data_IF_671694145210
#
_entry.id   IF_671694145210
#
_cell.length_a   1.000
_cell.length_b   1.000
_cell.length_c   1.000
_cell.angle_alpha   90.00
_cell.angle_beta   90.00
_cell.angle_gamma   90.00
#
_symmetry.space_group_name_H-M   'P 1'
#
loop_
_entity.id
_entity.type
_entity.pdbx_description
1 polymer ?
#
# COMPACT_ATOMS: atom_id res chain seq x y z
N UNK A 1 -22.15 -12.18 -1.26
CA UNK A 1 -21.56 -13.37 -1.31
C UNK A 1 -21.04 -14.14 0.55
N UNK A 2 -21.21 -15.04 0.91
CA UNK A 2 -20.90 -15.57 2.17
C UNK A 2 -19.41 -15.91 2.50
N UNK A 3 -18.83 -15.19 3.55
CA UNK A 3 -17.24 -15.53 3.57
C UNK A 3 -17.24 -16.84 4.17
N UNK A 4 -16.03 -17.49 4.51
CA UNK A 4 -16.17 -19.06 4.16
C UNK A 4 -14.24 -19.06 4.60
N UNK A 5 -14.63 -20.12 6.24
CA UNK A 5 -13.45 -20.20 6.46
C UNK A 5 -12.24 -20.71 5.48
N UNK A 6 -10.62 -20.09 5.53
CA UNK A 6 -9.60 -20.05 4.29
C UNK A 6 -9.97 -18.58 3.35
N UNK A 7 -10.54 -18.00 3.48
CA UNK A 7 -11.10 -16.72 2.91
C UNK A 7 -9.87 -15.60 3.05
N UNK A 8 -9.54 -14.91 2.62
CA UNK A 8 -8.63 -13.41 2.71
C UNK A 8 -9.58 -12.63 2.55
N UNK A 9 -9.76 -11.02 3.04
CA UNK A 9 -10.59 -10.31 2.04
C UNK A 9 -9.87 -9.15 3.10
N UNK A 10 -9.71 -8.11 1.86
CA UNK A 10 -9.36 -6.78 2.26
C UNK A 10 -10.80 -5.80 2.36
N UNK A 11 -10.88 -4.78 3.42
CA UNK A 11 -11.74 -4.44 3.84
C UNK A 11 -10.95 -2.61 3.59
N UNK A 12 -11.38 -2.23 2.90
CA UNK A 12 -11.12 -0.16 2.57
C UNK A 12 -12.18 0.43 2.72
N UNK A 13 -11.91 1.19 3.80
CA UNK A 13 -12.88 2.27 3.97
C UNK A 13 -11.87 4.20 4.25
N UNK A 14 -13.02 4.66 3.47
CA UNK A 14 -12.57 5.95 3.74
C UNK A 14 -13.97 6.96 4.43
N UNK A 15 -13.58 8.20 4.94
CA UNK A 15 -14.60 8.91 5.46
C UNK A 15 -14.31 10.23 5.15
N UNK A 16 -15.53 10.90 4.87
CA UNK A 16 -15.29 12.50 5.17
C UNK A 16 -15.91 13.13 6.30
N UNK A 17 -14.98 14.29 6.82
CA UNK A 17 -15.50 14.85 7.95
C UNK A 17 -15.24 16.18 7.89
N UNK A 18 -15.66 17.10 7.93
CA UNK A 18 -15.86 18.59 7.99
C UNK A 18 -15.29 19.24 6.36
N UNK A 19 -15.05 18.10 5.51
CA UNK A 19 -14.72 18.39 4.29
C UNK A 19 -13.35 17.84 4.23
N UNK A 20 -12.60 17.18 4.68
CA UNK A 20 -11.51 16.22 4.61
C UNK A 20 -11.54 15.07 4.66
N UNK A 21 -11.01 14.19 3.61
CA UNK A 21 -11.03 12.73 3.51
C UNK A 21 -10.00 12.52 3.97
N UNK A 22 -10.55 10.75 4.62
CA UNK A 22 -9.39 9.90 5.07
C UNK A 22 -9.62 8.69 4.64
N UNK A 23 -8.58 7.72 4.37
CA UNK A 23 -8.35 6.21 3.83
C UNK A 23 -7.38 5.46 4.80
N UNK A 24 -8.19 4.31 4.64
CA UNK A 24 -7.06 3.20 5.19
C UNK A 24 -7.96 1.81 4.98
N UNK A 25 -6.82 1.01 4.44
CA UNK A 25 -7.41 -0.14 4.29
C UNK A 25 -6.78 -1.25 4.99
N UNK A 26 -7.69 -2.68 5.39
CA UNK A 26 -6.40 -3.64 6.28
C UNK A 26 -7.09 -5.39 5.77
N UNK A 27 -6.32 -6.41 5.28
CA UNK A 27 -6.47 -7.51 5.25
C UNK A 27 -6.87 -8.18 6.54
N UNK A 28 -7.98 -8.66 6.31
CA UNK A 28 -8.32 -9.90 7.35
C UNK A 28 -8.39 -11.48 6.79
N UNK A 29 -7.42 -12.23 7.69
CA UNK A 29 -8.11 -14.01 7.52
C UNK A 29 -9.37 -14.08 8.19
N UNK A 30 -9.98 -15.06 6.70
CA UNK A 30 -11.22 -15.96 7.77
C UNK A 30 -11.14 -17.25 8.49
N UNK A 31 -11.26 -17.07 9.65
CA UNK A 31 -11.04 -18.66 10.49
C UNK A 31 -9.48 -19.44 10.02
N UNK A 32 -9.13 -20.77 9.44
CA UNK A 32 -8.49 -21.08 9.08
C UNK A 32 -7.63 -21.05 7.64
N UNK A 33 -7.14 -20.28 7.56
CA UNK A 33 -6.18 -19.92 6.55
C UNK A 33 -5.10 -20.57 6.22
N UNK A 34 -4.73 -21.14 5.25
CA UNK A 34 -3.37 -21.87 4.69
C UNK A 34 -2.73 -20.76 4.77
N UNK A 35 -0.70 -21.39 4.74
CA UNK A 35 0.07 -20.70 5.14
C UNK A 35 0.79 -20.05 4.32
N UNK A 36 0.57 -20.17 2.93
CA UNK A 36 0.50 -19.59 1.62
C UNK A 36 -0.16 -17.85 1.94
N UNK A 37 -1.35 -18.05 1.75
CA UNK A 37 -2.30 -16.87 2.30
C UNK A 37 -1.82 -16.27 3.40
N UNK A 38 -1.51 -16.98 4.10
CA UNK A 38 -1.02 -16.04 5.13
C UNK A 38 0.48 -15.31 5.46
N UNK A 39 1.05 -15.81 4.46
CA UNK A 39 2.38 -15.28 3.96
C UNK A 39 1.90 -14.07 3.53
N UNK A 40 1.31 -14.13 1.93
CA UNK A 40 0.60 -13.10 1.60
C UNK A 40 0.23 -11.84 2.41
N UNK A 41 -0.47 -12.22 3.17
CA UNK A 41 -1.43 -10.91 3.99
C UNK A 41 0.32 -10.14 5.05
N UNK A 42 0.62 -11.29 5.37
CA UNK A 42 1.86 -10.59 6.61
C UNK A 42 3.21 -9.91 5.19
N UNK A 43 2.99 -10.12 4.60
CA UNK A 43 4.28 -9.97 3.66
C UNK A 43 3.62 -7.99 2.68
N UNK A 44 2.81 -8.09 2.67
CA UNK A 44 1.89 -7.50 2.20
C UNK A 44 2.06 -5.75 2.99
N UNK A 45 1.52 -6.69 4.37
CA UNK A 45 1.39 -5.77 5.42
C UNK A 45 3.14 -4.94 5.69
N UNK A 46 3.76 -5.56 5.76
CA UNK A 46 5.18 -5.72 5.62
C UNK A 46 5.55 -4.94 4.57
N UNK A 47 5.69 -4.57 3.44
CA UNK A 47 5.92 -3.70 2.53
C UNK A 47 5.18 -2.33 2.35
N UNK A 48 3.86 -1.80 3.33
CA UNK A 48 3.62 -0.82 3.66
C UNK A 48 4.70 -0.30 5.18
N UNK A 49 4.96 -1.09 5.94
CA UNK A 49 5.82 -1.06 6.84
C UNK A 49 7.21 -0.82 6.63
N UNK A 50 7.49 -0.98 5.51
CA UNK A 50 8.79 -0.77 4.47
C UNK A 50 8.84 1.02 3.70
N UNK A 51 7.40 0.60 2.76
CA UNK A 51 7.46 2.24 2.27
C UNK A 51 7.40 3.42 3.24
N UNK A 52 6.46 2.86 4.60
CA UNK A 52 6.52 3.85 5.69
C UNK A 52 7.92 4.52 5.94
N UNK A 53 8.83 3.70 6.12
CA UNK A 53 9.94 3.62 6.93
C UNK A 53 10.68 4.65 5.59
N UNK A 54 11.17 4.59 4.46
CA UNK A 54 11.72 5.61 3.57
C UNK A 54 10.79 7.32 3.51
N UNK A 55 9.96 7.18 3.78
CA UNK A 55 9.08 8.52 4.20
C UNK A 55 9.49 9.44 4.99
N UNK A 56 10.54 10.65 4.49
CA UNK A 56 11.32 11.08 5.10
C UNK A 56 11.14 12.51 4.39
N UNK A 57 11.52 13.72 5.33
CA UNK A 57 11.20 14.99 4.64
C UNK A 57 12.75 15.05 3.62
N UNK A 58 12.37 15.39 2.58
CA UNK A 58 13.32 15.80 1.68
C UNK A 58 14.04 14.61 0.76
N UNK A 59 13.52 13.09 1.13
CA UNK A 59 13.58 12.37 0.87
C UNK A 59 12.69 12.76 -0.58
N UNK A 60 12.56 11.26 -1.49
CA UNK A 60 11.82 10.95 -2.81
C UNK A 60 10.93 9.98 -2.57
N UNK A 61 10.02 10.33 -3.10
CA UNK A 61 8.87 9.13 -3.87
C UNK A 61 9.03 7.84 -4.00
N UNK A 62 10.11 7.59 -4.92
CA UNK A 62 10.92 6.41 -5.77
C UNK A 62 11.38 5.73 -4.73
N UNK A 63 11.82 6.38 -3.59
CA UNK A 63 12.59 5.59 -2.42
C UNK A 63 11.33 4.53 -2.07
N UNK A 64 10.67 5.15 -1.73
CA UNK A 64 9.05 4.66 -1.07
C UNK A 64 8.81 3.38 -1.74
N UNK A 65 8.59 3.58 -2.96
CA UNK A 65 7.91 2.56 -3.98
C UNK A 65 9.26 1.44 -4.46
N UNK A 66 10.37 1.84 -4.17
CA UNK A 66 11.66 0.79 -4.75
C UNK A 66 11.35 0.08 -3.12
N UNK A 67 11.37 0.48 -1.80
CA UNK A 67 11.17 -0.60 -0.56
C UNK A 67 10.24 -0.97 -0.94
N UNK A 68 8.83 -0.93 -1.14
CA UNK A 68 7.77 -1.78 -1.06
C UNK A 68 7.85 -2.79 -2.07
N UNK A 69 8.49 -2.54 -3.35
CA UNK A 69 8.97 -3.03 -4.83
C UNK A 69 9.80 -4.51 -3.99
N UNK A 70 11.20 -3.78 -3.78
CA UNK A 70 12.01 -5.19 -3.63
C UNK A 70 10.94 -6.36 -2.19
N UNK A 71 10.80 -5.66 -1.24
CA UNK A 71 10.32 -6.51 -0.31
C UNK A 71 9.19 -7.98 -0.64
N UNK A 72 8.33 -7.20 -1.78
CA UNK A 72 7.24 -7.87 -2.49
C UNK A 72 8.28 -9.21 -3.39
N UNK A 73 9.20 -8.52 -4.04
CA UNK A 73 9.28 -9.49 -5.36
C UNK A 73 10.41 -10.29 -4.07
N UNK A 74 11.51 -10.42 -3.35
CA UNK A 74 12.12 -10.72 -2.48
C UNK A 74 11.57 -11.66 -1.95
N UNK A 75 9.96 -11.52 -1.42
CA UNK A 75 9.20 -13.01 -1.02
C UNK A 75 8.64 -13.70 -2.28
N UNK A 76 8.65 -13.81 -3.50
CA UNK A 76 7.78 -14.40 -4.40
C UNK A 76 6.92 -13.79 -5.09
N UNK A 77 6.49 -12.71 -4.52
CA UNK A 77 5.18 -11.85 -4.94
C UNK A 77 5.28 -10.66 -6.13
N UNK A 78 3.94 -10.44 -7.11
CA UNK A 78 4.12 -8.95 -7.87
C UNK A 78 3.50 -8.04 -7.23
N UNK A 79 3.51 -7.19 -8.28
CA UNK A 79 3.09 -5.62 -7.66
C UNK A 79 2.41 -5.44 -8.20
N UNK A 80 1.24 -4.92 -8.47
CA UNK A 80 0.70 -4.56 -9.22
C UNK A 80 0.72 -2.80 -9.65
N UNK A 81 0.54 -2.53 -10.85
CA UNK A 81 1.37 -1.15 -11.60
C UNK A 81 0.19 0.16 -11.69
N UNK A 82 -1.30 -0.50 -11.97
CA UNK A 82 -2.35 0.02 -12.35
C UNK A 82 -3.15 0.61 -11.70
N UNK A 83 -2.48 0.12 -10.15
CA UNK A 83 -3.60 1.15 -9.02
C UNK A 83 -2.25 1.20 -8.13
N UNK A 84 -2.39 2.35 -7.45
CA UNK A 84 -1.19 2.76 -6.63
C UNK A 84 -2.23 3.68 -5.61
N UNK A 85 -1.24 4.38 -4.26
CA UNK A 85 -1.99 5.49 -3.27
C UNK A 85 -2.26 6.51 -4.32
N UNK A 86 -2.55 7.79 -3.17
CA UNK A 86 -3.14 8.86 -3.43
C UNK A 86 -2.47 10.16 -2.90
N UNK A 87 -2.65 11.06 -3.09
CA UNK A 87 -2.65 12.45 -2.51
C UNK A 87 -3.99 12.09 -1.45
N UNK A 88 -4.37 12.39 -0.41
CA UNK A 88 -5.53 12.51 0.31
C UNK A 88 -5.98 13.91 1.51
N UNK A 89 -7.33 14.05 0.85
CA UNK A 89 -7.32 15.19 1.91
C UNK A 89 -8.28 16.49 1.65
N UNK A 90 -8.27 16.77 0.54
CA UNK A 90 -9.35 17.79 0.18
C UNK A 90 -10.37 17.34 -0.65
N UNK A 91 -9.52 16.71 -1.40
CA UNK A 91 -9.99 15.54 -2.53
C UNK A 91 -10.36 14.40 -2.13
N UNK A 92 -10.70 13.07 -2.82
CA UNK A 92 -11.08 11.80 -2.18
C UNK A 92 -9.44 11.31 -2.79
N UNK A 93 -9.29 11.16 -4.11
CA UNK A 93 -7.93 11.21 -4.89
C UNK A 93 -7.37 12.46 -5.41
N UNK A 94 -6.14 13.09 -4.89
CA UNK A 94 -5.80 14.22 -5.49
C UNK A 94 -3.91 13.46 -5.71
N UNK A 95 -3.02 14.80 -6.15
CA UNK A 95 -1.65 14.42 -6.65
C UNK A 95 -0.88 14.38 -4.79
N UNK A 96 0.10 13.50 -4.84
CA UNK A 96 0.17 12.52 -5.61
C UNK A 96 0.01 11.20 -6.01
N UNK A 97 0.28 10.66 -7.42
CA UNK A 97 0.02 9.47 -7.79
C UNK A 97 0.93 8.82 -6.73
N UNK A 98 1.43 7.34 -6.32
CA UNK A 98 1.52 6.58 -5.36
C UNK A 98 1.83 5.83 -6.17
N UNK A 99 3.02 5.61 -6.55
CA UNK A 99 3.25 3.80 -7.45
C UNK A 99 4.59 3.15 -6.53
N UNK A 100 4.07 1.94 -6.42
CA UNK A 100 5.03 0.88 -5.79
C UNK A 100 5.91 -0.10 -7.18
N UNK A 101 6.61 0.33 -7.87
CA UNK A 101 7.70 -0.21 -9.08
C UNK A 101 8.35 1.11 -9.51
N UNK A 102 8.79 2.07 -8.41
CA UNK A 102 9.99 3.48 -9.10
C UNK A 102 11.18 2.93 -8.69
N UNK A 103 12.20 3.71 -8.87
CA UNK A 103 13.46 3.68 -8.28
C UNK A 103 13.58 4.37 -7.23
N UNK A 104 15.06 4.16 -6.39
CA UNK A 104 15.12 4.94 -5.29
C UNK A 104 15.93 6.55 -6.14
N UNK A 105 16.30 7.71 -5.56
CA UNK A 105 16.18 8.80 -6.10
C UNK A 105 15.03 9.12 -7.50
N UNK A 106 14.81 8.96 -7.16
CA UNK A 106 13.38 9.19 -8.47
C UNK A 106 11.83 9.59 -8.02
N UNK A 107 11.06 10.22 -8.98
CA UNK A 107 9.81 10.50 -8.67
C UNK A 107 9.92 12.10 -8.00
N UNK A 108 8.89 12.55 -7.30
CA UNK A 108 8.44 13.73 -7.13
C UNK A 108 9.63 14.11 -5.12
N UNK A 109 10.58 15.11 -4.73
CA UNK A 109 10.69 15.22 -3.62
C UNK A 109 9.19 15.54 -2.99
N UNK A 110 9.45 14.50 -1.24
CA UNK A 110 8.75 14.67 -0.29
C UNK A 110 9.12 15.53 0.46
N UNK A 111 8.35 16.63 0.91
CA UNK A 111 8.51 18.13 2.11
C UNK A 111 7.53 17.82 2.87
N UNK A 112 7.82 18.52 3.79
CA UNK A 112 6.76 18.30 5.13
C UNK A 112 5.62 19.02 5.01
N UNK A 113 4.33 18.57 5.06
CA UNK A 113 3.05 18.89 5.22
C UNK A 113 2.28 18.12 3.84
N UNK A 114 3.00 17.23 3.27
CA UNK A 114 1.81 16.39 1.92
C UNK A 114 1.49 14.94 2.98
N UNK A 115 0.33 14.66 2.27
CA UNK A 115 -0.92 13.90 3.03
C UNK A 115 -0.82 12.84 1.70
N UNK A 116 -0.88 11.83 1.91
CA UNK A 116 -0.66 10.54 0.95
C UNK A 116 -1.05 9.43 1.32
N UNK A 117 -1.28 8.40 0.92
CA UNK A 117 -1.70 7.14 0.89
C UNK A 117 -0.50 5.68 0.60
N UNK A 118 -0.34 4.78 1.25
CA UNK A 118 0.63 3.79 0.96
C UNK A 118 -0.35 2.73 1.26
N UNK A 119 -0.47 1.66 -0.04
CA UNK A 119 -1.77 0.97 -0.10
C UNK A 119 -1.07 -0.23 -1.32
N UNK A 120 0.11 -0.94 -1.46
CA UNK A 120 0.55 -1.85 -2.10
C UNK A 120 -0.56 -2.72 -2.34
N UNK A 121 -0.66 -3.25 -3.67
CA UNK A 121 -1.72 -4.68 -3.90
C UNK A 121 -0.41 -5.22 -4.38
N UNK A 122 -0.18 -6.37 -3.79
CA UNK A 122 0.76 -7.36 -3.81
C UNK A 122 0.22 -9.46 -4.25
N UNK A 123 0.21 -9.35 -5.49
CA UNK A 123 0.04 -10.52 -6.27
C UNK A 123 0.45 -11.90 -5.47
N UNK A 124 -0.05 -13.38 -5.59
CA UNK A 124 0.56 -14.07 -5.00
C UNK A 124 1.39 -15.39 -6.41
N UNK A 125 0.84 -14.81 -7.42
CA UNK A 125 1.40 -14.85 -8.77
C UNK A 125 2.38 -14.35 -9.40
N UNK A 126 2.79 -13.94 -10.76
CA UNK A 126 3.35 -13.53 -12.11
C UNK A 126 2.01 -12.55 -12.80
#
# INVERSE_FOLDING_TARGET
RLLKSGDIINVDASTILDGYFSDSSRMFCIGNVEEDRKKLVRVTKECVERGLKEVKPWGFLGDMGQAVHEHAVENGYSVVKEIGGHGVGLEFHEDPWVGYCSRRNTEMLLVPGMIFTIEPMINMGT
#
